data_IF_678469271249
#
_entry.id   IF_678469271249
#
_cell.length_a   1.000
_cell.length_b   1.000
_cell.length_c   1.000
_cell.angle_alpha   90.00
_cell.angle_beta   90.00
_cell.angle_gamma   90.00
#
_symmetry.space_group_name_H-M   'P 1'
#
loop_
_entity.id
_entity.type
_entity.pdbx_description
1 polymer ?
#
# COMPACT_ATOMS: atom_id res chain seq x y z
N UNK A 1 2.11 -5.32 23.71
CA UNK A 1 1.81 -6.16 22.29
C UNK A 1 1.52 -4.99 21.38
N UNK A 2 2.77 -4.89 20.67
CA UNK A 2 2.13 -4.05 19.73
C UNK A 2 1.34 -4.92 18.23
N UNK A 3 0.40 -3.88 17.67
CA UNK A 3 -0.55 -3.96 16.58
C UNK A 3 0.15 -3.14 15.52
N UNK A 4 0.25 -3.80 14.08
CA UNK A 4 0.59 -3.17 12.85
C UNK A 4 -0.68 -3.45 11.86
N UNK A 5 -0.85 -2.93 11.47
CA UNK A 5 -2.11 -2.96 10.13
C UNK A 5 -1.60 -2.72 9.04
N UNK A 6 -1.83 -3.66 8.40
CA UNK A 6 -1.63 -3.63 6.31
C UNK A 6 -2.86 -3.92 5.83
N UNK A 7 -2.83 -3.62 4.56
CA UNK A 7 -3.95 -3.75 3.53
C UNK A 7 -3.03 -5.15 2.82
N UNK A 8 -3.93 -6.45 2.84
CA UNK A 8 -3.18 -7.28 1.67
C UNK A 8 -4.57 -6.96 0.53
N UNK A 9 -5.13 -6.92 0.66
CA UNK A 9 -6.23 -6.51 -1.18
C UNK A 9 -5.22 -5.57 -2.38
N UNK A 10 -5.06 -5.75 -2.91
CA UNK A 10 -4.52 -5.13 -4.24
C UNK A 10 -2.64 -6.05 -4.31
N UNK A 11 -2.52 -6.49 -3.12
CA UNK A 11 -0.97 -7.00 -3.51
C UNK A 11 -0.33 -5.93 -3.43
N UNK A 12 1.16 -6.40 -3.54
CA UNK A 12 2.36 -5.34 -2.85
C UNK A 12 2.76 -4.71 -4.14
N UNK A 13 2.81 -3.16 -3.86
CA UNK A 13 3.22 -1.93 -4.90
C UNK A 13 4.24 -1.92 -5.31
N UNK A 14 5.39 -2.61 -5.03
CA UNK A 14 6.44 -3.42 -5.72
C UNK A 14 6.26 -4.64 -7.00
N UNK A 15 5.17 -5.12 -6.95
CA UNK A 15 4.90 -6.26 -7.82
C UNK A 15 3.88 -5.47 -9.07
N UNK A 16 4.48 -5.70 -10.39
CA UNK A 16 3.43 -5.43 -11.55
C UNK A 16 1.84 -5.69 -11.17
N UNK A 17 1.57 -6.74 -11.06
CA UNK A 17 0.07 -6.99 -10.70
C UNK A 17 -0.64 -6.22 -9.47
N UNK A 18 -0.30 -5.21 -8.93
CA UNK A 18 -0.31 -4.55 -8.10
C UNK A 18 -1.87 -4.18 -8.35
N UNK A 19 -3.01 -4.18 -7.63
CA UNK A 19 -4.06 -3.42 -7.95
C UNK A 19 -4.57 -2.62 -7.51
N UNK A 20 -4.61 -1.37 -7.84
CA UNK A 20 -4.67 0.33 -7.26
C UNK A 20 -6.24 -0.17 -7.08
N UNK A 21 -6.97 -0.41 -7.18
CA UNK A 21 -9.01 -0.47 -7.16
C UNK A 21 -9.26 -1.19 -5.57
N UNK A 22 -8.44 -2.40 -6.18
CA UNK A 22 -8.34 -3.13 -4.94
C UNK A 22 -7.75 -3.00 -3.67
N UNK A 23 -7.10 -2.34 -3.38
CA UNK A 23 -5.92 -1.50 -2.73
C UNK A 23 -7.20 -0.65 -1.89
N UNK A 24 -7.35 0.25 -2.40
CA UNK A 24 -8.19 1.42 -1.98
C UNK A 24 -9.96 0.84 -1.28
N UNK A 25 -10.03 -0.30 -2.20
CA UNK A 25 -11.63 -0.77 -1.33
C UNK A 25 -11.16 -1.60 0.00
N UNK A 26 -10.15 -2.28 -0.07
CA UNK A 26 -9.50 -2.86 1.62
C UNK A 26 -8.75 -1.76 2.11
N UNK A 27 -8.74 -0.64 1.87
CA UNK A 27 -8.13 0.19 3.14
C UNK A 27 -9.13 1.49 3.70
N UNK A 28 -10.88 1.13 2.27
CA UNK A 28 -11.85 1.27 2.82
C UNK A 28 -12.72 0.74 3.72
N UNK A 29 -12.38 -0.21 3.39
CA UNK A 29 -13.00 -1.55 4.50
C UNK A 29 -12.28 -1.27 6.27
N UNK A 30 -10.58 -1.37 6.09
CA UNK A 30 -10.37 -1.24 7.24
C UNK A 30 -10.61 0.08 7.69
N UNK A 31 -10.73 1.48 7.23
CA UNK A 31 -11.35 2.36 7.91
C UNK A 31 -13.14 2.43 8.70
N UNK A 32 -13.66 1.25 7.89
CA UNK A 32 -15.20 1.09 8.58
C UNK A 32 -15.06 0.31 9.50
N UNK A 33 -13.77 -0.38 10.33
CA UNK A 33 -13.08 -1.03 11.17
C UNK A 33 -12.75 -0.23 12.24
N UNK A 34 -12.57 1.04 12.04
CA UNK A 34 -12.12 2.26 12.89
C UNK A 34 -10.36 2.13 12.40
N UNK A 35 -9.77 1.54 11.65
CA UNK A 35 -8.04 1.79 11.73
C UNK A 35 -7.45 2.92 10.33
N UNK A 36 -7.00 4.29 11.81
CA UNK A 36 -6.79 5.34 10.99
C UNK A 36 -5.15 5.25 10.46
N UNK A 37 -4.14 4.01 10.46
CA UNK A 37 -3.10 4.28 9.63
C UNK A 37 -2.85 2.41 9.70
N UNK A 38 -2.08 2.34 8.22
CA UNK A 38 -1.74 0.82 7.68
C UNK A 38 -0.43 1.08 7.24
N UNK A 39 0.87 0.22 7.98
CA UNK A 39 1.65 0.04 7.33
C UNK A 39 2.13 -0.72 5.36
N UNK A 40 2.80 0.09 4.83
CA UNK A 40 2.60 0.06 2.95
C UNK A 40 4.38 -1.40 3.00
N UNK A 41 4.30 -1.97 3.10
CA UNK A 41 5.57 -3.26 2.58
C UNK A 41 6.22 -2.74 1.38
N UNK A 42 7.50 -2.46 1.40
CA UNK A 42 8.19 -2.03 0.45
C UNK A 42 9.17 -2.95 0.13
N UNK A 43 9.63 -2.80 -0.75
CA UNK A 43 10.71 -4.09 -1.24
C UNK A 43 12.91 -3.16 -1.31
N UNK A 44 13.19 -3.81 -0.03
CA UNK A 44 13.99 -3.15 0.52
C UNK A 44 15.81 -3.12 -0.43
N UNK A 45 15.92 -4.10 -1.11
CA UNK A 45 16.67 -4.42 -1.71
C UNK A 45 16.03 -4.74 -3.61
N UNK A 46 17.27 -4.13 -4.72
CA UNK A 46 17.97 -2.94 -4.80
C UNK A 46 17.25 -0.99 -4.25
N UNK A 47 17.80 -0.37 -4.25
CA UNK A 47 17.26 0.79 -3.54
C UNK A 47 16.33 1.42 -4.95
N UNK A 48 17.07 1.80 -5.75
CA UNK A 48 16.38 1.77 -7.34
C UNK A 48 14.87 1.64 -7.25
N UNK A 49 14.52 0.14 -6.91
CA UNK A 49 13.51 -0.49 -6.99
C UNK A 49 12.70 -0.02 -5.96
N UNK A 50 13.03 0.17 -4.30
CA UNK A 50 12.54 0.24 -3.49
C UNK A 50 11.79 1.85 -3.81
N UNK A 51 12.66 2.88 -4.66
CA UNK A 51 12.43 4.46 -4.88
C UNK A 51 11.38 4.48 -5.86
N UNK A 52 11.04 3.56 -6.91
CA UNK A 52 10.16 3.38 -7.93
C UNK A 52 9.06 2.45 -7.18
N UNK A 53 8.93 1.73 -6.21
CA UNK A 53 7.46 1.25 -5.84
C UNK A 53 7.21 2.61 -4.59
N UNK A 54 8.30 3.34 -4.06
CA UNK A 54 7.55 4.90 -3.48
C UNK A 54 6.80 5.38 -4.34
N UNK A 55 7.70 5.98 -5.45
CA UNK A 55 6.93 7.00 -6.45
C UNK A 55 5.77 6.17 -7.09
N UNK A 56 5.50 4.98 -7.38
CA UNK A 56 4.55 4.37 -7.70
C UNK A 56 3.26 4.42 -6.94
N UNK A 57 3.47 4.60 -5.40
CA UNK A 57 2.43 4.45 -4.62
C UNK A 57 2.18 5.78 -4.34
N UNK A 58 2.69 6.32 -4.23
CA UNK A 58 2.92 8.08 -4.09
C UNK A 58 1.34 8.80 -5.18
N UNK A 59 2.24 8.34 -6.42
CA UNK A 59 1.13 8.80 -7.87
C UNK A 59 -0.14 8.16 -7.45
N UNK A 60 -0.23 6.76 -7.83
CA UNK A 60 -1.30 5.90 -7.84
C UNK A 60 -2.24 5.94 -6.55
N UNK A 61 -2.05 6.07 -5.85
CA UNK A 61 -2.65 6.11 -3.78
C UNK A 61 -2.93 7.28 -3.49
N UNK A 62 -2.00 8.01 -3.12
CA UNK A 62 -1.59 9.19 -2.38
C UNK A 62 -2.27 10.56 -3.32
N UNK A 63 -1.79 10.57 -4.22
CA UNK A 63 -1.84 12.02 -5.45
C UNK A 63 -3.72 11.64 -6.43
N UNK A 64 -3.30 10.26 -6.62
CA UNK A 64 -4.54 10.06 -7.13
C UNK A 64 -5.99 9.83 -7.15
N UNK A 65 -6.12 10.14 -5.24
CA UNK A 65 -7.62 9.67 -4.76
C UNK A 65 -8.17 11.55 -4.22
#
# INVERSE_FOLDING_TARGET
MDVHFVCPDGGSPANDDFSVDAHLAGLAALEELGVTWVGVPVPGDPLDRTVEALHRYGEEIIDGY
#
